data_IF_710643834087
#
_entry.id   IF_710643834087
#
_cell.length_a   1.000
_cell.length_b   1.000
_cell.length_c   1.000
_cell.angle_alpha   90.00
_cell.angle_beta   90.00
_cell.angle_gamma   90.00
#
_symmetry.space_group_name_H-M   'P 1'
#
loop_
_entity.id
_entity.type
_entity.pdbx_description
1 polymer ?
#
# COMPACT_ATOMS: atom_id res chain seq x y z
N UNK A 1 36.81 -18.73 4.94
CA UNK A 1 36.87 -17.47 4.38
C UNK A 1 35.37 -17.13 4.97
N UNK A 2 35.44 -15.80 6.08
CA UNK A 2 34.18 -15.23 6.81
C UNK A 2 33.55 -14.10 5.39
N UNK A 3 32.80 -14.64 4.97
CA UNK A 3 31.95 -13.80 4.44
C UNK A 3 31.72 -12.46 4.97
N UNK A 4 32.43 -11.36 4.97
CA UNK A 4 32.22 -10.00 5.61
C UNK A 4 30.64 -9.81 4.72
N UNK A 5 29.91 -9.86 6.17
CA UNK A 5 28.06 -9.31 5.11
C UNK A 5 28.17 -7.59 5.08
N UNK A 6 28.82 -7.04 4.37
CA UNK A 6 29.11 -5.95 4.54
C UNK A 6 26.89 -5.44 4.66
N UNK A 7 26.69 -4.92 6.02
CA UNK A 7 25.67 -4.22 6.31
C UNK A 7 25.15 -3.08 5.92
N UNK A 8 24.43 -2.88 4.64
CA UNK A 8 24.08 -1.30 4.07
C UNK A 8 23.76 -0.66 5.42
N UNK A 9 24.61 0.43 5.82
CA UNK A 9 23.62 1.00 6.79
C UNK A 9 22.84 1.92 6.34
N UNK A 10 21.83 1.97 7.47
CA UNK A 10 20.57 2.94 6.98
C UNK A 10 20.89 3.74 6.94
N UNK A 11 20.65 4.50 5.55
CA UNK A 11 20.72 6.16 5.35
C UNK A 11 19.03 6.58 4.54
N UNK A 12 18.70 7.53 5.41
CA UNK A 12 17.87 7.95 4.54
C UNK A 12 17.97 9.04 3.23
N UNK A 13 19.51 9.11 2.54
CA UNK A 13 19.32 9.77 1.72
C UNK A 13 19.51 8.86 0.19
N UNK A 14 19.19 7.28 0.38
CA UNK A 14 19.02 6.63 -0.78
C UNK A 14 17.62 6.25 -1.25
N UNK A 15 16.62 7.21 -0.79
CA UNK A 15 15.22 7.10 -1.65
C UNK A 15 15.13 8.27 -2.06
N UNK A 16 14.51 8.71 -3.12
CA UNK A 16 13.88 10.01 -3.99
C UNK A 16 11.99 10.35 -3.71
N UNK A 17 11.47 9.57 -3.83
CA UNK A 17 10.17 9.54 -3.35
C UNK A 17 9.14 8.77 -2.16
N UNK A 18 10.54 8.30 -1.31
CA UNK A 18 9.97 7.70 0.33
C UNK A 18 10.92 8.75 1.44
N UNK A 19 10.70 8.76 2.44
CA UNK A 19 11.47 9.06 3.88
C UNK A 19 11.02 7.63 4.79
N UNK A 20 12.28 7.58 4.96
CA UNK A 20 12.27 6.72 5.85
C UNK A 20 12.55 6.40 7.54
N UNK A 21 12.14 6.32 8.27
CA UNK A 21 12.40 6.35 9.90
C UNK A 21 12.90 4.83 10.66
N UNK A 22 13.75 4.44 11.45
CA UNK A 22 13.62 3.65 12.66
C UNK A 22 13.50 4.08 14.00
N UNK A 23 12.86 3.32 14.44
CA UNK A 23 12.31 3.41 15.93
C UNK A 23 12.89 2.11 16.51
N UNK A 24 14.19 2.12 17.37
CA UNK A 24 14.63 1.26 17.82
C UNK A 24 14.47 0.72 19.42
N UNK A 25 13.44 1.50 19.93
CA UNK A 25 12.35 1.01 21.16
C UNK A 25 12.28 0.15 20.98
N UNK A 26 10.91 -0.60 19.68
CA UNK A 26 10.19 -1.98 19.74
C UNK A 26 10.69 -2.34 17.98
N UNK A 27 11.91 -1.60 17.29
CA UNK A 27 12.55 -1.85 16.07
C UNK A 27 11.67 -1.64 14.98
N UNK A 28 10.58 -0.59 14.83
CA UNK A 28 9.97 0.07 13.93
C UNK A 28 10.54 0.44 12.84
N UNK A 29 10.53 0.15 11.50
CA UNK A 29 11.04 0.66 10.02
C UNK A 29 9.97 1.27 9.62
N UNK A 30 10.02 2.51 9.52
CA UNK A 30 8.80 3.44 8.70
C UNK A 30 9.42 3.56 7.41
N UNK A 31 8.28 3.41 6.28
CA UNK A 31 8.38 3.85 5.06
C UNK A 31 7.34 5.20 4.73
N UNK A 32 7.56 6.37 4.57
CA UNK A 32 6.54 7.24 3.85
C UNK A 32 6.47 7.96 2.65
N UNK A 33 5.02 7.63 1.97
CA UNK A 33 5.26 7.91 0.69
C UNK A 33 5.53 9.34 0.65
N UNK A 34 6.03 9.40 -0.10
CA UNK A 34 6.34 11.34 -0.83
C UNK A 34 5.94 11.48 -2.62
N UNK A 35 5.10 10.45 -2.95
CA UNK A 35 4.95 10.86 -4.43
C UNK A 35 5.03 12.24 -5.26
N UNK A 36 5.97 12.25 -6.14
CA UNK A 36 5.75 13.63 -7.29
C UNK A 36 6.01 13.21 -8.44
N UNK A 37 4.63 14.18 -9.37
CA UNK A 37 4.01 15.48 -8.72
C UNK A 37 2.68 15.18 -8.37
N UNK A 38 1.83 13.49 -8.46
CA UNK A 38 0.89 13.38 -8.39
C UNK A 38 1.10 12.52 -6.66
N UNK A 39 -0.27 12.47 -6.04
CA UNK A 39 -0.30 11.28 -4.80
C UNK A 39 -0.56 10.17 -5.09
N UNK A 40 -0.39 9.55 -6.25
CA UNK A 40 -0.03 7.99 -6.79
C UNK A 40 1.13 7.33 -7.02
N UNK A 41 0.84 5.99 -7.23
CA UNK A 41 1.92 5.03 -7.58
C UNK A 41 2.96 5.73 -8.80
N UNK A 42 3.72 6.83 -8.36
CA UNK A 42 4.86 7.03 -9.59
C UNK A 42 5.62 5.63 -9.97
N UNK A 43 6.19 5.20 -11.00
CA UNK A 43 7.53 4.47 -11.07
C UNK A 43 8.46 4.46 -10.16
N UNK A 44 9.40 5.67 -9.36
CA UNK A 44 10.10 5.72 -8.36
C UNK A 44 9.56 5.53 -7.34
N UNK A 45 8.56 5.97 -7.20
CA UNK A 45 8.04 5.53 -5.46
C UNK A 45 7.50 3.96 -5.73
N UNK A 46 7.44 3.28 -6.48
CA UNK A 46 7.27 1.77 -6.44
C UNK A 46 8.32 1.36 -6.51
N UNK A 47 9.43 1.77 -7.14
CA UNK A 47 10.90 1.20 -6.92
C UNK A 47 11.81 1.57 -6.00
N UNK A 48 11.30 2.61 -5.47
CA UNK A 48 11.89 3.10 -3.92
C UNK A 48 11.18 1.78 -2.85
N UNK A 49 10.12 2.14 -3.01
CA UNK A 49 9.78 1.11 -1.69
C UNK A 49 9.54 -0.32 -2.18
N UNK A 50 10.18 -0.81 -3.54
CA UNK A 50 10.59 -2.34 -3.70
C UNK A 50 11.99 -2.78 -3.01
N UNK A 51 12.72 -1.54 -3.39
CA UNK A 51 14.20 -1.82 -3.23
C UNK A 51 13.99 -1.71 -1.34
N UNK A 52 13.39 -0.71 -0.69
CA UNK A 52 13.41 -0.80 0.24
C UNK A 52 13.55 -2.43 1.72
N UNK A 53 11.91 -2.59 0.75
CA UNK A 53 11.34 -4.15 1.11
C UNK A 53 12.70 -5.52 1.26
N UNK A 54 13.38 -5.46 -0.12
CA UNK A 54 14.38 -6.20 -0.58
C UNK A 54 15.25 -5.72 0.76
N UNK A 55 15.96 -5.03 0.62
CA UNK A 55 16.86 -4.87 1.84
C UNK A 55 16.83 -5.12 3.03
N UNK A 56 15.23 -4.84 3.36
CA UNK A 56 15.17 -5.88 4.76
C UNK A 56 14.48 -7.16 4.86
N UNK A 57 14.47 -7.92 3.65
CA UNK A 57 14.45 -9.08 3.74
C UNK A 57 15.78 -10.22 2.99
N UNK A 58 16.48 -9.35 2.52
CA UNK A 58 17.85 -9.60 2.35
C UNK A 58 18.93 -10.02 3.89
N UNK A 59 18.45 -8.59 4.46
CA UNK A 59 19.00 -9.19 5.77
C UNK A 59 18.74 -9.29 7.03
N UNK A 60 17.07 -10.30 6.85
CA UNK A 60 16.65 -10.53 7.56
C UNK A 60 15.89 -9.86 8.77
N UNK A 61 15.82 -8.56 8.47
CA UNK A 61 15.41 -7.40 9.23
C UNK A 61 16.35 -7.02 10.21
N UNK A 62 17.50 -7.00 9.67
CA UNK A 62 18.59 -6.63 10.49
C UNK A 62 19.00 -5.37 9.54
N UNK A 63 18.90 -4.06 10.73
CA UNK A 63 19.42 -2.83 10.18
C UNK A 63 20.90 -2.43 11.70
N UNK A 64 21.72 -1.45 10.59
CA UNK A 64 22.87 -0.50 10.76
C UNK A 64 22.11 0.58 11.72
N UNK A 65 22.51 0.46 13.10
CA UNK A 65 22.20 2.28 12.94
C UNK A 65 23.89 2.82 14.44
N UNK A 66 24.19 3.37 14.29
CA UNK A 66 25.10 4.24 15.09
C UNK A 66 25.67 3.35 15.37
N UNK A 67 26.44 2.38 14.04
CA UNK A 67 27.35 1.28 14.52
C UNK A 67 26.65 -0.04 15.10
N UNK A 68 26.13 0.10 15.53
CA UNK A 68 24.94 -1.33 16.07
C UNK A 68 24.03 -2.04 15.02
N UNK A 69 24.08 -3.69 15.41
CA UNK A 69 23.07 -4.24 14.58
C UNK A 69 22.16 -4.48 15.59
N UNK A 70 20.83 -3.74 14.99
CA UNK A 70 19.32 -3.83 15.36
C UNK A 70 18.46 -4.84 14.64
N UNK A 71 17.37 -5.32 15.02
CA UNK A 71 16.46 -6.02 15.10
C UNK A 71 15.41 -5.08 14.41
N UNK A 72 14.89 -5.13 13.28
CA UNK A 72 13.03 -4.39 12.54
C UNK A 72 12.49 -5.69 13.00
N UNK A 73 11.35 -5.14 13.89
CA UNK A 73 10.66 -6.09 14.17
C UNK A 73 8.86 -5.78 13.53
N UNK A 74 8.97 -4.48 12.99
CA UNK A 74 7.50 -4.05 12.30
C UNK A 74 8.26 -3.55 10.97
N UNK A 75 7.45 -3.26 10.30
CA UNK A 75 7.85 -2.30 9.03
C UNK A 75 6.76 -1.54 8.43
N UNK A 76 6.36 -0.40 8.46
CA UNK A 76 4.74 0.19 8.35
C UNK A 76 5.03 1.20 7.20
N UNK A 77 4.36 1.21 6.47
CA UNK A 77 3.52 1.78 5.73
C UNK A 77 2.69 2.99 5.57
N UNK A 78 3.53 4.50 5.84
CA UNK A 78 2.71 5.45 5.95
C UNK A 78 2.65 6.53 4.69
N UNK A 79 2.56 7.42 4.41
CA UNK A 79 2.55 8.77 3.59
C UNK A 79 2.76 10.02 4.52
N UNK A 80 3.68 11.14 3.71
CA UNK A 80 3.73 12.40 4.19
C UNK A 80 3.00 13.22 3.89
N UNK A 81 2.10 12.89 2.50
CA UNK A 81 0.93 13.85 2.30
C UNK A 81 -0.27 14.35 3.17
N UNK A 82 -0.41 15.00 3.54
CA UNK A 82 -1.54 15.98 4.45
C UNK A 82 -2.98 15.22 3.94
N UNK A 83 -3.59 14.34 4.56
CA UNK A 83 -5.03 13.84 4.12
C UNK A 83 -4.90 12.97 3.03
N UNK A 84 -4.06 12.51 2.35
CA UNK A 84 -4.03 11.19 1.46
C UNK A 84 -2.42 10.77 1.81
N UNK A 85 -3.10 9.06 1.85
CA UNK A 85 -2.37 7.86 1.86
C UNK A 85 -1.81 8.00 0.79
N UNK A 86 -2.56 6.72 -0.89
CA UNK A 86 -2.04 7.36 -1.88
C UNK A 86 -3.61 6.93 -2.49
N UNK A 87 -3.29 7.57 -3.83
CA UNK A 87 -4.92 7.69 -4.56
C UNK A 87 -4.91 7.05 -6.31
N UNK A 88 -3.69 5.62 -5.74
CA UNK A 88 -4.07 4.60 -6.41
C UNK A 88 -2.35 5.13 -7.59
N UNK A 89 -3.12 3.69 -8.66
CA UNK A 89 -1.78 3.89 -9.96
C UNK A 89 -1.91 5.40 -10.69
N UNK A 90 -0.99 5.36 -11.19
CA UNK A 90 -0.57 6.55 -12.40
C UNK A 90 -1.10 6.31 -13.07
N UNK A 91 -2.94 6.82 -13.02
CA UNK A 91 -3.68 7.05 -14.29
C UNK A 91 -2.93 7.95 -15.58
N UNK A 92 -2.05 8.73 -15.52
CA UNK A 92 -1.73 9.83 -16.85
C UNK A 92 -1.20 8.79 -17.40
N UNK A 93 -0.01 7.79 -16.82
CA UNK A 93 0.42 6.83 -17.33
C UNK A 93 -0.45 5.71 -17.62
N UNK A 94 -1.24 5.28 -17.39
CA UNK A 94 -2.00 4.04 -18.06
C UNK A 94 -2.79 4.66 -19.23
N UNK A 95 -3.34 5.72 -19.11
CA UNK A 95 -4.12 6.55 -20.51
C UNK A 95 -3.02 6.92 -21.18
N UNK A 96 -1.95 7.10 -21.38
CA UNK A 96 -0.79 7.31 -22.53
C UNK A 96 -0.62 5.58 -23.21
N UNK A 97 -0.11 4.72 -22.44
CA UNK A 97 -0.30 3.38 -22.65
C UNK A 97 -1.38 2.75 -23.29
N UNK A 98 -2.60 2.95 -22.79
CA UNK A 98 -3.60 2.64 -23.42
C UNK A 98 -3.39 3.04 -25.00
N UNK A 99 -3.78 4.50 -24.84
CA UNK A 99 -3.98 5.22 -26.11
C UNK A 99 -2.48 4.39 -27.33
N UNK A 100 -1.53 4.31 -26.53
CA UNK A 100 -0.85 4.37 -28.05
C UNK A 100 -0.44 2.57 -28.03
N UNK A 101 -1.55 1.65 -27.33
CA UNK A 101 -1.99 0.16 -27.30
C UNK A 101 -0.36 -0.81 -26.89
N UNK A 102 0.73 0.19 -25.81
CA UNK A 102 1.26 -0.43 -25.39
C UNK A 102 1.30 -1.05 -24.18
N UNK A 103 1.18 -2.92 -25.05
CA UNK A 103 1.00 -3.50 -23.94
C UNK A 103 1.77 -4.00 -22.72
N UNK A 104 3.03 -3.87 -23.00
CA UNK A 104 4.47 -4.50 -22.71
C UNK A 104 4.58 -3.51 -21.78
N UNK A 105 4.42 -1.86 -21.89
CA UNK A 105 4.68 -0.55 -20.88
C UNK A 105 3.83 -0.33 -19.72
N UNK A 106 2.34 -1.18 -20.01
CA UNK A 106 1.43 -1.07 -18.98
C UNK A 106 1.73 -2.61 -18.16
N UNK A 107 2.06 -3.65 -19.12
CA UNK A 107 2.38 -4.83 -18.36
C UNK A 107 3.40 -4.88 -16.98
N UNK A 108 4.54 -4.01 -17.25
CA UNK A 108 5.89 -3.77 -16.89
C UNK A 108 5.53 -2.81 -15.47
N UNK A 109 4.57 -2.13 -16.04
CA UNK A 109 4.41 -1.19 -14.77
C UNK A 109 3.38 -1.42 -13.84
N UNK A 110 2.26 -2.49 -13.86
CA UNK A 110 1.30 -3.24 -13.36
C UNK A 110 1.84 -4.43 -12.84
N UNK A 111 3.07 -5.22 -13.06
CA UNK A 111 3.86 -5.95 -12.58
C UNK A 111 4.91 -5.44 -11.36
N UNK A 112 5.26 -4.01 -11.77
CA UNK A 112 6.48 -3.38 -10.65
C UNK A 112 4.99 -2.95 -9.53
N UNK A 113 4.10 -2.76 -9.43
CA UNK A 113 2.57 -2.99 -8.43
C UNK A 113 2.40 -3.78 -7.95
N UNK A 114 2.66 -5.13 -8.57
CA UNK A 114 2.11 -6.45 -8.28
C UNK A 114 3.76 -6.90 -6.57
N UNK A 115 4.55 -6.65 -7.54
CA UNK A 115 6.37 -6.64 -6.98
C UNK A 115 6.12 -6.34 -4.98
N UNK A 116 5.53 -5.07 -5.22
CA UNK A 116 5.43 -4.47 -4.12
C UNK A 116 4.46 -4.95 -2.99
N UNK A 117 3.44 -4.97 -3.85
CA UNK A 117 2.38 -5.43 -2.77
C UNK A 117 2.52 -6.83 -1.86
N UNK A 118 3.05 -7.57 -3.08
CA UNK A 118 3.41 -9.01 -2.94
C UNK A 118 4.36 -9.47 -1.79
N UNK A 119 5.28 -8.12 -1.94
CA UNK A 119 7.03 -8.79 -1.28
C UNK A 119 6.49 -8.19 0.18
N UNK A 120 5.50 -7.28 0.41
CA UNK A 120 4.74 -6.70 1.73
C UNK A 120 3.79 -7.18 2.70
N UNK A 121 3.07 -8.38 1.70
CA UNK A 121 2.00 -9.47 1.98
C UNK A 121 2.93 -10.74 2.28
N UNK A 122 4.08 -10.94 1.67
CA UNK A 122 4.80 -12.41 1.82
C UNK A 122 5.99 -12.02 2.57
N UNK A 123 6.21 -11.33 3.84
CA UNK A 123 7.36 -10.54 3.68
C UNK A 123 8.01 -11.65 4.44
N UNK A 124 9.34 -12.28 4.30
CA UNK A 124 9.91 -13.54 4.46
C UNK A 124 11.24 -13.19 5.61
N UNK A 125 11.78 -12.01 6.25
CA UNK A 125 11.61 -11.66 6.97
C UNK A 125 10.76 -11.73 8.21
N UNK A 126 11.38 -12.20 9.98
CA UNK A 126 10.80 -12.08 10.78
C UNK A 126 10.46 -10.92 11.12
N UNK A 127 9.14 -9.53 9.98
CA UNK A 127 8.66 -8.71 10.55
C UNK A 127 7.44 -9.13 10.13
N UNK A 128 6.55 -8.19 11.09
CA UNK A 128 5.06 -7.96 10.68
C UNK A 128 4.87 -6.60 10.13
N UNK A 129 4.02 -6.57 9.02
CA UNK A 129 3.93 -5.40 7.97
C UNK A 129 2.61 -4.95 8.57
N UNK A 130 2.71 -3.41 8.44
CA UNK A 130 1.36 -2.60 8.79
C UNK A 130 1.44 -1.34 8.05
N UNK A 131 -0.24 -1.19 7.76
CA UNK A 131 -0.25 0.37 6.61
C UNK A 131 -1.41 1.16 7.85
N UNK A 132 -0.47 1.97 8.08
CA UNK A 132 -1.15 3.21 8.90
C UNK A 132 -1.68 4.39 7.70
N UNK A 133 -2.85 4.66 7.64
CA UNK A 133 -3.88 4.86 6.78
C UNK A 133 -4.57 6.31 7.20
N UNK A 134 -3.87 7.57 6.93
CA UNK A 134 -4.31 8.71 7.46
C UNK A 134 -4.95 9.29 6.80
N UNK A 135 -5.60 9.00 5.59
CA UNK A 135 -6.36 9.98 5.02
C UNK A 135 -6.72 9.02 3.98
N UNK A 136 -6.87 9.49 2.42
CA UNK A 136 -7.64 8.86 0.89
C UNK A 136 -6.72 7.90 0.75
N UNK A 137 -7.19 6.54 0.28
CA UNK A 137 -6.65 5.61 -0.21
C UNK A 137 -7.65 4.98 -0.75
N UNK A 138 -6.99 5.09 -2.53
CA UNK A 138 -8.12 5.03 -3.38
C UNK A 138 -7.12 4.00 -4.72
N UNK A 139 -7.88 3.06 -5.17
CA UNK A 139 -7.47 2.01 -5.87
C UNK A 139 -6.37 1.25 -5.28
N UNK A 140 -4.85 1.31 -6.35
CA UNK A 140 -4.21 0.51 -5.65
C UNK A 140 -3.89 1.49 -4.55
N UNK A 141 -3.46 2.72 -4.33
CA UNK A 141 -3.46 2.72 -2.72
C UNK A 141 -4.31 2.15 -1.75
N UNK A 142 -5.39 1.71 -1.87
CA UNK A 142 -6.34 0.87 -0.74
C UNK A 142 -6.01 -0.99 -1.11
N UNK A 143 -5.72 -1.02 -2.40
CA UNK A 143 -4.76 -2.00 -2.64
C UNK A 143 -3.68 -2.68 -1.56
N UNK A 144 -3.06 -1.35 -2.08
CA UNK A 144 -1.21 -1.42 -0.80
C UNK A 144 -1.65 -1.49 0.49
N UNK A 145 -2.55 -0.57 1.09
CA UNK A 145 -3.16 -0.78 2.68
C UNK A 145 -3.77 -2.56 2.62
N UNK A 146 -4.09 -3.15 1.63
CA UNK A 146 -5.20 -4.42 2.11
C UNK A 146 -3.62 -5.37 1.99
N UNK A 147 -2.40 -5.08 1.58
CA UNK A 147 -1.59 -6.04 1.79
C UNK A 147 -0.69 -6.19 2.44
N UNK A 148 -0.46 -5.57 3.58
CA UNK A 148 -0.29 -5.28 5.17
C UNK A 148 -0.87 -6.75 6.13
N UNK A 149 0.11 -7.01 7.21
CA UNK A 149 -0.76 -7.83 7.92
C UNK A 149 -1.36 -7.43 8.87
N UNK A 150 -1.03 -6.05 9.43
CA UNK A 150 -2.10 -5.59 10.37
C UNK A 150 -2.41 -3.95 9.45
N UNK A 151 -3.81 -3.33 9.07
CA UNK A 151 -4.25 -2.56 8.65
C UNK A 151 -4.39 -1.30 9.59
N UNK A 152 -4.23 -0.45 10.10
CA UNK A 152 -4.30 1.06 11.48
C UNK A 152 -5.07 2.16 10.08
N UNK A 153 -6.10 2.69 10.48
CA UNK A 153 -6.89 3.34 9.87
C UNK A 153 -7.10 4.66 11.02
N UNK A 154 -7.12 6.19 10.61
CA UNK A 154 -8.10 6.99 11.01
C UNK A 154 -9.37 7.36 10.94
N UNK A 155 -10.48 7.72 11.86
CA UNK A 155 -11.95 7.58 11.49
C UNK A 155 -12.33 8.21 10.65
N UNK A 156 -11.51 9.01 9.84
CA UNK A 156 -11.75 10.24 8.60
C UNK A 156 -11.51 9.47 7.39
N UNK A 157 -10.31 8.41 7.61
CA UNK A 157 -9.73 8.16 6.25
C UNK A 157 -10.87 7.74 4.93
N UNK A 158 -10.49 7.55 3.96
CA UNK A 158 -11.40 7.60 3.08
C UNK A 158 -11.23 6.39 1.79
N UNK A 159 -11.36 5.10 1.89
CA UNK A 159 -10.70 4.50 0.92
C UNK A 159 -11.96 3.47 0.09
N UNK A 160 -11.71 2.83 -1.19
CA UNK A 160 -11.97 2.79 -1.61
C UNK A 160 -11.41 2.29 -3.14
N UNK A 161 -12.25 1.67 -4.15
CA UNK A 161 -11.89 0.87 -5.47
C UNK A 161 -12.98 1.31 -6.42
N UNK A 162 -12.48 2.60 -7.11
CA UNK A 162 -13.23 3.64 -8.38
C UNK A 162 -13.37 2.81 -9.58
N UNK A 163 -12.72 1.74 -9.57
CA UNK A 163 -11.86 1.64 -11.04
C UNK A 163 -13.10 0.85 -11.99
N UNK A 164 -14.28 0.44 -11.54
CA UNK A 164 -15.26 0.21 -12.27
C UNK A 164 -16.19 1.21 -12.70
N UNK A 165 -15.88 2.71 -12.20
CA UNK A 165 -16.21 3.60 -12.59
C UNK A 165 -15.89 4.11 -13.88
N UNK A 166 -14.82 3.40 -14.42
CA UNK A 166 -14.32 3.83 -15.76
C UNK A 166 -14.31 2.66 -16.77
N UNK A 167 -14.77 1.70 -16.20
CA UNK A 167 -14.92 0.24 -17.12
C UNK A 167 -13.89 -0.35 -16.79
N UNK A 168 -12.87 -0.50 -16.05
CA UNK A 168 -11.91 -1.69 -15.32
C UNK A 168 -12.55 -2.25 -14.22
N UNK A 169 -11.45 -3.08 -13.77
CA UNK A 169 -10.97 -3.68 -11.85
C UNK A 169 -10.10 -3.31 -11.57
N UNK A 170 -9.82 -3.59 -10.33
CA UNK A 170 -8.59 -2.82 -9.54
C UNK A 170 -8.15 -4.10 -9.91
N UNK A 171 -6.29 -3.54 -10.28
CA UNK A 171 -5.74 -4.95 -10.75
C UNK A 171 -4.71 -5.00 -10.01
N UNK A 172 -4.36 -4.24 -9.05
CA UNK A 172 -3.35 -4.45 -7.76
C UNK A 172 -3.30 -5.23 -6.34
N UNK A 173 -4.71 -6.36 -6.97
CA UNK A 173 -4.57 -7.50 -5.94
C UNK A 173 -5.87 -7.41 -4.73
N UNK A 174 -6.76 -6.15 -5.26
CA UNK A 174 -7.62 -6.16 -4.50
C UNK A 174 -8.48 -6.99 -4.16
N UNK A 175 -8.95 -8.27 -5.36
CA UNK A 175 -9.86 -9.84 -5.05
C UNK A 175 -8.79 -10.09 -4.32
N UNK A 176 -7.71 -10.45 -4.34
CA UNK A 176 -6.87 -11.56 -3.94
C UNK A 176 -7.01 -11.21 -1.92
N UNK A 177 -6.80 -10.08 -1.55
CA UNK A 177 -6.82 -9.77 -0.42
C UNK A 177 -8.32 -9.52 -0.07
N UNK A 178 -8.67 -9.02 -0.35
CA UNK A 178 -10.49 -8.63 0.32
C UNK A 178 -11.03 -10.45 0.50
N UNK A 179 -11.09 -10.96 -0.72
CA UNK A 179 -11.26 -12.83 -0.21
C UNK A 179 -10.88 -13.51 0.69
N UNK A 180 -9.62 -13.03 0.88
CA UNK A 180 -8.91 -13.68 2.29
C UNK A 180 -9.28 -13.27 3.11
N UNK A 181 -9.67 -11.84 3.46
CA UNK A 181 -10.01 -10.85 4.58
C UNK A 181 -11.61 -11.14 5.46
N UNK A 182 -12.43 -10.75 3.82
CA UNK A 182 -13.77 -10.80 4.36
C UNK A 182 -14.47 -11.81 3.49
N UNK A 183 -14.19 -12.43 2.57
CA UNK A 183 -14.89 -13.83 1.95
C UNK A 183 -15.18 -12.90 0.72
N UNK A 184 -15.35 -14.30 -0.46
CA UNK A 184 -15.48 -13.64 -1.95
C UNK A 184 -16.76 -12.57 -2.15
N UNK A 185 -17.64 -13.31 -1.03
CA UNK A 185 -18.87 -12.58 -2.09
C UNK A 185 -18.72 -10.94 -1.21
N UNK A 186 -18.09 -10.65 -0.26
CA UNK A 186 -18.19 -9.34 -0.41
C UNK A 186 -17.22 -8.44 -0.19
N UNK A 187 -15.84 -9.03 -0.99
CA UNK A 187 -15.17 -9.21 -1.75
C UNK A 187 -15.65 -8.45 -3.20
N UNK A 188 -16.32 -8.99 -4.06
CA UNK A 188 -16.88 -9.29 -5.40
C UNK A 188 -18.07 -7.94 -5.11
N UNK A 189 -18.98 -7.87 -3.88
CA UNK A 189 -19.99 -6.61 -3.95
C UNK A 189 -18.98 -5.55 -3.54
N UNK A 190 -18.01 -4.98 -2.87
CA UNK A 190 -17.11 -4.12 -2.83
C UNK A 190 -16.65 -3.67 -3.75
N UNK A 191 -16.11 -4.93 -4.57
CA UNK A 191 -15.32 -4.24 -6.13
C UNK A 191 -15.91 -3.87 -6.77
N UNK A 192 -17.53 -4.52 -7.41
CA UNK A 192 -18.53 -3.89 -8.07
C UNK A 192 -19.12 -2.88 -7.83
N UNK A 193 -18.79 -2.39 -6.50
CA UNK A 193 -19.90 -1.10 -6.61
C UNK A 193 -19.08 0.03 -6.97
N UNK A 194 -18.12 0.16 -7.15
CA UNK A 194 -16.97 1.61 -6.83
C UNK A 194 -17.14 2.46 -5.48
N UNK A 195 -17.80 2.03 -4.29
CA UNK A 195 -18.28 2.97 -3.49
C UNK A 195 -16.79 3.29 -2.46
N UNK A 196 -16.41 4.64 -1.98
CA UNK A 196 -15.93 4.91 -1.48
C UNK A 196 -16.28 4.31 0.19
N UNK A 197 -15.45 4.05 1.20
CA UNK A 197 -16.16 3.68 2.29
C UNK A 197 -14.64 4.91 3.41
N UNK A 198 -15.69 5.06 4.72
CA UNK A 198 -14.98 5.18 5.64
C UNK A 198 -13.88 4.21 6.12
N UNK A 199 -13.18 4.33 7.06
CA UNK A 199 -12.47 3.17 7.92
C UNK A 199 -13.07 3.08 9.02
N UNK A 200 -14.17 3.53 9.56
CA UNK A 200 -14.80 2.65 10.42
C UNK A 200 -16.21 2.20 9.89
N UNK A 201 -16.51 2.52 8.40
CA UNK A 201 -17.06 1.43 7.66
C UNK A 201 -16.58 0.08 7.26
N UNK A 202 -15.13 -0.04 6.96
CA UNK A 202 -14.57 -0.59 6.59
C UNK A 202 -13.97 -1.46 8.16
N UNK A 203 -13.75 -1.06 9.12
CA UNK A 203 -13.60 -1.53 10.72
C UNK A 203 -14.77 -2.43 10.64
N UNK A 204 -15.77 -2.46 10.89
CA UNK A 204 -17.31 -3.03 11.02
C UNK A 204 -17.16 -4.14 9.70
N UNK A 205 -16.94 -4.23 8.84
CA UNK A 205 -16.50 -5.13 7.95
C UNK A 205 -15.86 -6.39 8.16
N UNK A 206 -14.37 -5.65 8.77
CA UNK A 206 -12.88 -6.65 9.12
C UNK A 206 -12.03 -6.24 8.23
N UNK A 207 -12.67 -4.86 7.23
CA UNK A 207 -11.49 -4.89 6.67
C UNK A 207 -10.38 -4.13 7.67
N UNK A 208 -10.18 -3.20 8.17
CA UNK A 208 -9.58 -2.55 9.32
C UNK A 208 -9.11 -3.07 10.22
N UNK A 209 -7.94 -3.49 10.97
CA UNK A 209 -7.73 -4.25 12.00
C UNK A 209 -7.81 -3.14 13.42
N UNK A 210 -7.71 -2.11 13.02
CA UNK A 210 -7.44 -1.29 14.29
C UNK A 210 -7.95 0.52 13.73
N UNK A 211 -9.23 1.05 14.47
CA UNK A 211 -9.59 2.31 14.23
C UNK A 211 -9.02 3.32 15.36
N UNK A 212 -8.43 4.33 14.63
CA UNK A 212 -7.84 5.08 15.17
C UNK A 212 -8.73 6.44 15.47
N UNK A 213 -8.50 7.35 16.09
CA UNK A 213 -8.72 8.90 16.17
C UNK A 213 -8.13 9.72 15.52
N UNK A 214 -8.61 10.62 14.77
CA UNK A 214 -8.21 11.37 13.92
C UNK A 214 -6.64 12.31 14.28
N UNK A 215 -5.96 11.61 13.68
CA UNK A 215 -4.62 12.80 13.98
C UNK A 215 -3.88 11.70 15.28
N UNK A 216 -4.00 11.10 15.47
CA UNK A 216 -3.45 9.99 16.78
C UNK A 216 -3.44 8.19 16.18
N UNK A 217 -2.95 7.68 14.90
CA UNK A 217 -3.04 6.99 13.96
C UNK A 217 -1.84 6.75 14.67
N UNK A 218 -0.73 7.11 14.57
CA UNK A 218 0.95 6.85 15.03
C UNK A 218 0.72 6.17 16.11
N UNK A 219 0.14 6.96 17.42
CA UNK A 219 -0.53 6.81 18.73
C UNK A 219 -0.91 5.39 18.57
N UNK A 220 -1.71 5.61 18.11
CA UNK A 220 -2.90 3.90 18.16
C UNK A 220 -2.15 2.83 17.49
N UNK A 221 -0.82 2.98 16.41
CA UNK A 221 0.16 1.91 16.10
C UNK A 221 0.70 1.63 17.33
N UNK A 222 1.55 2.42 18.30
CA UNK A 222 2.82 2.16 19.30
C UNK A 222 1.24 1.58 20.27
N UNK A 223 0.26 2.11 20.53
CA UNK A 223 -0.75 1.16 21.44
C UNK A 223 -0.58 -0.20 21.14
N UNK A 224 -0.66 -0.75 19.67
CA UNK A 224 -1.49 -2.38 19.11
C UNK A 224 0.32 -2.61 19.24
N UNK A 225 1.26 -2.31 19.20
CA UNK A 225 2.68 -2.66 19.28
C UNK A 225 2.95 -3.10 20.99
N UNK A 226 2.69 -2.46 21.50
CA UNK A 226 3.05 -2.46 23.07
C UNK A 226 1.97 -3.64 23.58
N UNK A 227 0.84 -3.66 23.39
CA UNK A 227 0.31 -4.66 23.38
C UNK A 227 0.35 -5.78 22.57
N UNK A 228 0.70 -6.08 21.96
CA UNK A 228 1.14 -7.10 20.53
C UNK A 228 2.72 -7.62 20.84
N UNK A 229 3.50 -6.54 21.51
CA UNK A 229 4.66 -7.12 21.35
C UNK A 229 5.20 -8.42 22.01
N UNK A 230 5.34 -8.59 23.35
CA UNK A 230 5.23 -9.86 23.92
C UNK A 230 4.48 -11.09 23.18
N UNK A 231 3.51 -10.96 22.28
CA UNK A 231 3.05 -12.56 21.54
C UNK A 231 3.90 -12.29 20.24
N UNK A 232 4.56 -11.18 19.67
CA UNK A 232 4.89 -10.98 18.68
C UNK A 232 5.65 -12.83 17.59
N UNK A 233 5.72 -13.49 18.29
CA UNK A 233 6.06 -14.69 17.82
C UNK A 233 4.85 -15.70 17.52
N UNK A 234 3.91 -15.56 18.57
CA UNK A 234 3.08 -16.35 18.06
C UNK A 234 2.40 -15.21 17.13
N UNK A 235 1.91 -14.15 16.88
CA UNK A 235 1.68 -13.44 15.80
C UNK A 235 2.08 -13.99 14.40
N UNK A 236 3.65 -13.87 14.47
CA UNK A 236 3.99 -13.72 12.93
C UNK A 236 4.23 -15.39 12.74
N UNK A 237 3.73 -16.58 13.51
CA UNK A 237 3.42 -18.33 13.67
C UNK A 237 2.41 -18.35 12.82
N UNK A 238 1.22 -17.40 13.32
CA UNK A 238 -0.59 -17.45 13.11
C UNK A 238 -0.19 -16.57 11.66
N UNK A 239 0.08 -15.51 11.20
CA UNK A 239 0.13 -15.04 10.11
C UNK A 239 0.53 -16.50 8.82
N UNK A 240 1.72 -16.97 9.26
CA UNK A 240 2.11 -17.80 8.49
C UNK A 240 1.67 -19.25 8.40
N UNK A 241 0.66 -19.09 9.52
CA UNK A 241 -0.23 -20.33 9.22
C UNK A 241 -1.64 -20.03 8.27
N UNK A 242 -2.19 -18.79 8.15
CA UNK A 242 -2.84 -18.26 7.60
C UNK A 242 -3.02 -18.81 6.31
N UNK A 243 -1.53 -17.97 5.81
CA UNK A 243 -1.07 -18.31 4.80
C UNK A 243 -0.60 -19.56 4.16
N UNK A 244 -0.35 -20.25 4.85
CA UNK A 244 -0.49 -21.76 3.99
C UNK A 244 -2.09 -22.41 4.13
N UNK A 245 -3.14 -21.97 5.06
CA UNK A 245 -4.62 -22.74 4.65
C UNK A 245 -5.19 -21.87 3.55
N UNK A 246 -4.79 -20.83 3.47
CA UNK A 246 -5.23 -19.90 2.35
C UNK A 246 -4.27 -19.07 1.40
N UNK A 247 -3.63 -20.19 1.00
CA UNK A 247 -2.33 -19.17 0.31
C UNK A 247 -2.57 -18.13 -0.73
N UNK A 248 -1.91 -17.17 -0.89
CA UNK A 248 -1.30 -16.14 -2.06
C UNK A 248 -0.37 -16.78 -2.77
N UNK A 249 -0.37 -16.79 -4.12
CA UNK A 249 0.88 -16.91 -4.97
C UNK A 249 0.84 -15.35 -5.46
N UNK A 250 1.96 -15.04 -6.39
CA UNK A 250 2.60 -14.16 -6.91
C UNK A 250 2.00 -14.54 -8.36
N UNK A 251 2.18 -15.75 -8.81
CA UNK A 251 1.26 -16.12 -10.06
C UNK A 251 -0.11 -15.79 -9.98
N UNK A 252 -0.89 -15.94 -9.03
CA UNK A 252 -2.09 -15.34 -8.80
C UNK A 252 -2.12 -13.69 -9.42
N UNK A 253 -1.45 -13.33 -8.72
CA UNK A 253 -0.93 -11.98 -8.77
C UNK A 253 -1.29 -11.54 -9.99
N UNK A 254 -0.14 -12.17 -10.74
CA UNK A 254 0.75 -11.68 -11.88
C UNK A 254 -0.61 -12.11 -13.45
N UNK A 255 -1.45 -13.34 -13.09
CA UNK A 255 -2.18 -13.40 -14.38
C UNK A 255 -3.69 -12.85 -13.80
N UNK A 256 -3.92 -12.07 -12.52
CA UNK A 256 -5.14 -11.12 -12.51
C UNK A 256 -4.32 -9.98 -13.26
N UNK A 257 -3.35 -9.68 -13.34
CA UNK A 257 -2.71 -8.23 -13.68
C UNK A 257 -2.63 -8.57 -15.03
N UNK A 258 -2.32 -9.77 -15.81
CA UNK A 258 -2.46 -10.05 -17.10
C UNK A 258 -4.31 -9.58 -17.62
N UNK A 259 -4.95 -10.40 -17.19
CA UNK A 259 -6.50 -9.95 -17.43
C UNK A 259 -6.69 -8.11 -17.44
N UNK A 260 -6.47 -7.83 -16.15
CA UNK A 260 -6.60 -6.02 -15.87
C UNK A 260 -5.66 -5.45 -17.44
N UNK A 261 -4.69 -5.74 -17.83
CA UNK A 261 -4.08 -5.09 -18.78
C UNK A 261 -4.50 -5.57 -20.26
N UNK A 262 -5.16 -6.84 -20.50
CA UNK A 262 -5.83 -6.67 -21.38
C UNK A 262 -7.53 -6.50 -21.44
N UNK A 263 -7.91 -5.86 -20.21
CA UNK A 263 -9.28 -5.24 -20.23
C UNK A 263 -8.87 -3.86 -20.71
N UNK A 264 -7.85 -3.70 -19.74
CA UNK A 264 -7.42 -2.07 -19.98
C UNK A 264 -7.53 -1.29 -21.45
N UNK A 265 -6.48 -2.22 -22.29
CA UNK A 265 -6.69 -2.06 -23.38
C UNK A 265 -7.71 -2.24 -24.50
N UNK A 266 -8.49 -2.56 -23.82
CA UNK A 266 -10.36 -2.47 -24.44
C UNK A 266 -11.04 -1.43 -24.13
N UNK A 267 -10.05 -0.64 -23.55
CA UNK A 267 -11.21 0.42 -22.90
C UNK A 267 -11.84 2.30 -24.11
N UNK A 268 -12.68 2.13 -24.15
CA UNK A 268 -13.03 3.34 -25.16
C UNK A 268 -12.50 4.98 -24.71
N UNK A 269 -13.01 5.91 -26.11
CA UNK A 269 -12.46 6.96 -25.49
C UNK A 269 -13.94 7.70 -24.50
N UNK A 270 -14.80 7.31 -24.49
CA UNK A 270 -15.42 7.44 -23.14
C UNK A 270 -14.91 7.30 -22.33
N UNK A 271 -14.36 5.75 -21.82
CA UNK A 271 -13.81 5.50 -20.78
C UNK A 271 -12.46 6.01 -20.21
N UNK A 272 -11.82 6.16 -21.64
CA UNK A 272 -10.49 7.15 -21.30
C UNK A 272 -11.08 8.73 -20.86
N UNK A 273 -11.78 9.53 -21.01
CA UNK A 273 -12.48 10.81 -20.56
C UNK A 273 -13.02 10.84 -19.41
N UNK A 274 -13.27 9.54 -18.88
CA UNK A 274 -13.61 9.54 -17.37
C UNK A 274 -12.51 9.18 -16.29
N UNK A 275 -11.82 8.67 -16.79
CA UNK A 275 -10.40 8.26 -16.51
C UNK A 275 -9.43 9.72 -16.07
N UNK A 276 -9.45 10.44 -17.36
CA UNK A 276 -8.77 12.05 -17.16
C UNK A 276 -9.38 13.34 -16.21
N UNK A 277 -10.79 12.53 -16.30
CA UNK A 277 -11.58 13.45 -14.92
C UNK A 277 -10.87 13.29 -13.94
N UNK A 278 -10.70 11.94 -13.30
CA UNK A 278 -9.58 11.60 -12.02
C UNK A 278 -8.61 11.93 -12.08
N UNK A 279 -7.69 12.00 -12.92
CA UNK A 279 -6.66 12.64 -13.50
C UNK A 279 -6.31 13.93 -12.40
N UNK A 280 -7.53 14.73 -12.99
CA UNK A 280 -7.25 16.29 -12.85
C UNK A 280 -8.08 16.81 -11.65
N UNK A 281 -8.28 15.92 -10.87
CA UNK A 281 -9.04 15.50 -8.95
C UNK A 281 -8.05 14.84 -8.52
N UNK A 282 -7.01 14.05 -9.12
CA UNK A 282 -5.50 13.77 -8.14
C UNK A 282 -5.15 15.15 -8.02
N UNK A 283 -4.52 15.64 -9.52
CA UNK A 283 -4.06 17.03 -9.25
C UNK A 283 -4.65 18.20 -8.59
N UNK A 284 -5.74 18.26 -8.46
CA UNK A 284 -6.05 19.57 -7.78
C UNK A 284 -5.90 18.92 -5.92
N UNK A 285 -5.68 17.81 -5.24
CA UNK A 285 -5.29 17.59 -4.75
C UNK A 285 -4.11 17.76 -3.65
N UNK A 286 -3.16 18.02 -4.54
CA UNK A 286 -1.90 18.49 -4.59
C UNK A 286 -1.84 20.25 -4.34
N UNK A 287 -2.54 20.84 -4.95
CA UNK A 287 -2.42 22.49 -5.12
C UNK A 287 -3.30 22.96 -3.96
N UNK A 288 -4.52 22.26 -3.68
CA UNK A 288 -4.75 22.49 -2.37
C UNK A 288 -5.00 22.33 -1.00
N UNK A 289 -4.20 22.38 -0.37
CA UNK A 289 -3.70 22.14 1.10
C UNK A 289 -5.14 22.18 1.72
N UNK A 290 -5.84 21.67 2.55
CA UNK A 290 -6.90 21.64 3.35
C UNK A 290 -7.48 23.32 3.97
N UNK A 291 -7.79 23.90 2.80
CA UNK A 291 -9.00 25.10 3.14
C UNK A 291 -9.84 25.26 3.29
N UNK A 292 -10.25 23.86 4.72
CA UNK A 292 -11.85 23.72 4.94
C UNK A 292 -11.87 23.64 6.47
N UNK A 293 -11.57 24.82 7.58
CA UNK A 293 -11.31 24.79 8.69
C UNK A 293 -11.71 26.20 9.19
N UNK A 294 -11.44 27.20 8.02
CA UNK A 294 -12.10 28.55 8.62
C UNK A 294 -12.99 29.51 7.82
N UNK A 295 -13.82 28.48 7.60
CA UNK A 295 -14.74 29.17 6.94
C UNK A 295 -16.73 28.70 7.86
N UNK A 296 -16.44 28.81 9.47
CA UNK A 296 -17.46 28.29 10.55
C UNK A 296 -16.87 29.19 11.88
N UNK A 297 -16.94 30.03 12.00
CA UNK A 297 -17.11 30.89 12.89
C UNK A 297 -17.87 32.09 12.76
#
# INVERSE_FOLDING_TARGET
MNAVVEFQQYSNDNFEQIRTRFDEEYGVMWSFMRPEPRPCFTRTVLQDLLMYQYNLESFKGRVVTNGQIKQANYMVLASDLPGVFNLGGDLATFRRAITQQDREGLLSYAKLCIDNVWTYYNMRAPITTISLVQGQAMGGGFESALSAHVMIAEKSALMGLPEVLFNLFPGMGAFSFLSRKIGMQAADTMVRSGKVYTATELYGMGVVDVLAEDGQGEKALYDWIRKNHRSLNSFQAIQRAKQRVNPLTVEELYEITEIWVDAALRLSERDLKIMERLVRAQNRKVTEPAIAEQAIA
#
